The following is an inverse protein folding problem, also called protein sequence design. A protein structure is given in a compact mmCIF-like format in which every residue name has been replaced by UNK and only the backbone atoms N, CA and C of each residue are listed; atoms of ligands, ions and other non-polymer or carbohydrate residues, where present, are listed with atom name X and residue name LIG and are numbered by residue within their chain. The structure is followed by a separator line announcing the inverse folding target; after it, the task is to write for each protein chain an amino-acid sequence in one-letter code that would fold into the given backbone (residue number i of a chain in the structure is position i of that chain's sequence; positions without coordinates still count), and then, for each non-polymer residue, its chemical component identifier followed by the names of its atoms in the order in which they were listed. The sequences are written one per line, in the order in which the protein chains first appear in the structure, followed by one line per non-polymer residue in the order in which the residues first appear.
data_IF_999231832483
#
_entry.id   IF_999231832483
#
_cell.length_a   1.000
_cell.length_b   1.000
_cell.length_c   1.000
_cell.angle_alpha   90.00
_cell.angle_beta   90.00
_cell.angle_gamma   90.00
#
_symmetry.space_group_name_H-M   'P 1'
#
loop_
_entity.id
_entity.type
_entity.pdbx_description
1 polymer ?
#
# COMPACT_ATOMS: atom_id res chain seq x y z
N UNK A 1 52.73 -9.37 29.93
CA UNK A 1 51.25 -9.07 29.51
C UNK A 1 50.65 -9.03 28.63
N UNK A 2 49.87 -9.85 27.52
CA UNK A 2 49.42 -9.82 26.80
C UNK A 2 48.37 -9.84 26.49
N UNK A 3 48.08 -8.07 26.01
CA UNK A 3 46.67 -7.72 25.39
C UNK A 3 45.71 -8.24 24.94
N UNK A 4 45.15 -8.77 24.77
CA UNK A 4 44.04 -9.10 23.75
C UNK A 4 43.15 -8.23 23.50
N UNK A 5 43.32 -7.72 22.47
CA UNK A 5 42.17 -6.87 21.42
C UNK A 5 41.13 -7.79 21.53
N UNK A 6 40.07 -7.72 21.60
CA UNK A 6 38.80 -7.66 21.30
C UNK A 6 38.26 -6.81 20.46
N UNK A 7 38.30 -7.58 19.11
CA UNK A 7 37.31 -6.10 18.21
C UNK A 7 35.88 -7.21 17.90
N UNK A 8 34.95 -6.26 18.24
CA UNK A 8 33.78 -6.27 18.13
C UNK A 8 33.23 -6.21 17.05
N UNK A 9 33.14 -7.04 16.37
CA UNK A 9 32.59 -6.74 14.88
C UNK A 9 30.63 -7.04 15.32
N UNK A 10 30.46 -5.80 15.12
CA UNK A 10 29.36 -5.54 14.83
C UNK A 10 28.74 -6.06 13.37
N UNK A 11 28.19 -7.51 13.23
CA UNK A 11 27.60 -7.87 12.00
C UNK A 11 26.19 -7.06 12.13
N UNK A 12 26.49 -5.38 11.53
CA UNK A 12 24.99 -5.15 10.90
C UNK A 12 24.16 -6.05 9.52
N UNK A 13 23.41 -6.99 9.77
CA UNK A 13 22.74 -7.75 8.65
C UNK A 13 22.50 -6.11 7.94
N UNK A 14 22.82 -6.32 6.60
CA UNK A 14 21.55 -4.70 6.01
C UNK A 14 20.50 -5.58 5.76
N UNK A 15 19.40 -4.82 6.98
CA UNK A 15 18.22 -4.81 6.73
C UNK A 15 17.55 -4.60 5.43
N UNK A 16 17.63 -5.52 3.99
CA UNK A 16 17.22 -5.38 2.75
C UNK A 16 15.61 -4.94 3.19
N UNK A 17 15.62 -3.23 3.22
CA UNK A 17 14.99 -2.51 2.93
C UNK A 17 13.96 -3.37 1.92
N UNK A 18 13.06 -4.25 1.59
CA UNK A 18 11.97 -4.54 0.74
C UNK A 18 11.71 -3.36 -0.08
N UNK A 19 12.01 -2.79 -1.53
CA UNK A 19 11.43 -1.92 -2.54
C UNK A 19 10.21 -2.14 -2.08
N UNK A 20 8.91 -1.25 -2.65
CA UNK A 20 7.85 -0.99 -2.55
C UNK A 20 8.12 -1.22 -4.50
N UNK A 21 7.40 -1.96 -4.67
CA UNK A 21 7.41 -2.59 -6.51
C UNK A 21 6.32 -1.59 -6.80
N UNK A 22 6.20 -1.02 -8.00
CA UNK A 22 5.02 -0.16 -8.39
C UNK A 22 4.03 -0.92 -9.03
N UNK A 23 2.94 -0.54 -8.61
CA UNK A 23 1.30 -1.53 -8.86
C UNK A 23 1.25 -1.30 -10.32
N UNK A 24 1.53 -0.35 -11.18
CA UNK A 24 1.77 -0.65 -12.18
C UNK A 24 2.32 -2.04 -13.00
N UNK A 25 2.91 -2.40 -12.44
CA UNK A 25 3.32 -4.05 -12.98
C UNK A 25 2.29 -4.65 -12.92
N UNK A 26 1.22 -4.47 -12.65
CA UNK A 26 -0.01 -5.54 -12.83
C UNK A 26 -0.74 -4.49 -13.51
N UNK A 27 -1.62 -5.50 -14.75
CA UNK A 27 -3.02 -5.22 -16.05
C UNK A 27 -3.66 -5.04 -15.30
N UNK A 28 -4.88 -4.69 -15.82
CA UNK A 28 -6.48 -5.02 -15.38
C UNK A 28 -6.88 -6.86 -15.14
N UNK A 29 -6.61 -7.23 -16.21
CA UNK A 29 -6.86 -8.53 -16.73
C UNK A 29 -6.34 -9.53 -15.58
N UNK A 30 -4.65 -8.94 -15.29
CA UNK A 30 -3.71 -9.83 -14.26
C UNK A 30 -5.07 -9.09 -12.97
N UNK A 31 -5.15 -8.46 -12.41
CA UNK A 31 -6.30 -8.49 -11.29
C UNK A 31 -7.44 -8.95 -10.90
N UNK A 32 -8.48 -9.18 -12.24
CA UNK A 32 -9.72 -9.86 -12.45
C UNK A 32 -9.36 -11.09 -12.65
N UNK A 33 -8.59 -11.75 -13.02
CA UNK A 33 -8.07 -13.63 -12.91
C UNK A 33 -7.27 -13.72 -12.35
N UNK A 34 -6.60 -12.80 -11.54
CA UNK A 34 -5.46 -13.61 -10.72
C UNK A 34 -5.73 -13.25 -9.44
N UNK A 35 -6.36 -14.09 -8.24
CA UNK A 35 -6.70 -13.66 -6.69
C UNK A 35 -5.25 -13.06 -6.16
N UNK A 36 -4.28 -13.50 -6.32
CA UNK A 36 -3.09 -12.90 -5.33
C UNK A 36 -2.49 -11.72 -6.01
N UNK A 37 -2.70 -11.14 -7.32
CA UNK A 37 -2.50 -9.91 -8.12
C UNK A 37 -3.71 -8.97 -7.67
N UNK A 38 -4.66 -9.68 -7.71
CA UNK A 38 -6.31 -8.91 -6.80
C UNK A 38 -5.52 -8.31 -5.59
N UNK A 39 -5.23 -9.19 -4.93
CA UNK A 39 -4.54 -8.80 -2.84
C UNK A 39 -3.86 -8.08 -3.40
N UNK A 40 -2.82 -7.93 -3.75
CA UNK A 40 -1.67 -7.42 -3.51
C UNK A 40 -1.91 -5.84 -4.05
N UNK A 41 -2.68 -5.41 -5.43
CA UNK A 41 -2.92 -4.17 -5.67
C UNK A 41 -3.95 -3.59 -4.85
N UNK A 42 -4.99 -4.55 -4.22
CA UNK A 42 -5.96 -4.02 -2.97
C UNK A 42 -5.62 -3.43 -2.49
N UNK A 43 -4.36 -4.12 -1.69
CA UNK A 43 -3.49 -3.82 -0.12
C UNK A 43 -2.65 -2.40 -0.20
N UNK A 44 -2.22 -2.88 -1.57
CA UNK A 44 -0.89 -1.74 -2.31
C UNK A 44 -1.63 -0.39 -2.33
N UNK A 45 -3.08 -0.27 -2.85
CA UNK A 45 -3.72 1.19 -2.90
C UNK A 45 -4.40 1.42 -1.76
N UNK A 46 -4.75 0.42 -1.24
CA UNK A 46 -5.25 1.42 0.87
C UNK A 46 -4.04 1.49 1.40
N UNK A 47 -3.20 0.77 1.63
CA UNK A 47 -1.72 1.02 2.23
C UNK A 47 -1.55 2.76 1.36
N UNK A 48 -2.01 3.29 -0.26
CA UNK A 48 -1.26 4.24 -0.90
C UNK A 48 -1.91 5.48 -0.30
N UNK A 49 -3.22 5.35 -0.08
CA UNK A 49 -3.88 6.28 0.28
C UNK A 49 -3.77 6.32 1.60
N UNK A 50 -3.94 5.34 2.48
CA UNK A 50 -3.29 5.47 3.79
C UNK A 50 -2.43 6.46 4.16
N UNK A 51 -0.95 6.32 3.33
CA UNK A 51 0.09 7.00 3.21
C UNK A 51 -0.40 8.50 2.98
N UNK A 52 -0.82 8.91 2.11
CA UNK A 52 -1.47 10.36 1.24
C UNK A 52 -2.35 10.81 1.91
N UNK A 53 -3.02 9.95 2.75
CA UNK A 53 -4.11 11.11 3.98
C UNK A 53 -3.23 11.74 5.20
N UNK A 54 -2.01 10.40 5.89
CA UNK A 54 -1.34 10.53 6.60
C UNK A 54 -0.04 12.06 6.48
N UNK A 55 -0.27 12.08 5.25
CA UNK A 55 0.76 12.98 4.94
C UNK A 55 0.35 14.31 4.59
N UNK A 56 -1.02 14.54 4.43
CA UNK A 56 -1.97 15.46 4.04
C UNK A 56 -3.17 15.97 4.66
N UNK A 57 -3.19 15.14 5.91
CA UNK A 57 -4.42 15.80 6.91
C UNK A 57 -4.30 17.26 7.31
N UNK A 58 -2.65 17.21 7.99
CA UNK A 58 -2.70 18.48 9.01
C UNK A 58 -2.72 19.52 7.93
N UNK A 59 -2.22 19.25 6.69
CA UNK A 59 -2.24 20.92 5.98
C UNK A 59 -3.11 20.71 5.09
N UNK A 60 -4.00 19.80 4.19
CA UNK A 60 -4.68 19.60 3.56
C UNK A 60 -5.17 18.55 3.64
N UNK A 61 -6.64 19.30 4.97
CA UNK A 61 -7.33 17.84 5.32
C UNK A 61 -8.43 17.82 4.40
N UNK A 62 -9.38 18.29 3.49
CA UNK A 62 -9.66 18.48 2.75
C UNK A 62 -9.56 16.92 1.95
N UNK A 63 -8.31 17.21 1.23
CA UNK A 63 -7.11 16.27 0.27
C UNK A 63 -7.31 14.99 1.37
N UNK A 64 -6.65 14.87 2.19
CA UNK A 64 -6.30 13.60 3.14
C UNK A 64 -7.70 13.43 3.58
N UNK A 65 -8.87 13.49 4.05
CA UNK A 65 -10.21 12.84 3.59
C UNK A 65 -10.28 12.50 2.49
N UNK A 66 -10.17 12.95 1.48
CA UNK A 66 -11.05 12.49 -0.02
C UNK A 66 -9.86 11.12 -0.12
N UNK A 67 -8.79 11.14 -0.05
CA UNK A 67 -7.62 9.49 0.34
C UNK A 67 -8.27 8.56 0.99
N UNK A 68 -8.61 9.28 2.61
CA UNK A 68 -9.15 8.19 3.81
C UNK A 68 -10.40 7.82 2.73
N UNK A 69 -11.89 8.55 2.40
CA UNK A 69 -12.43 7.77 1.84
C UNK A 69 -12.45 6.77 0.73
N UNK A 70 -11.36 7.09 -0.39
CA UNK A 70 -11.42 5.87 -1.56
C UNK A 70 -10.63 4.82 -0.46
N UNK A 71 -10.07 4.99 0.94
CA UNK A 71 -8.97 4.06 0.93
C UNK A 71 -9.96 2.79 1.70
N UNK A 72 -11.03 3.76 2.91
CA UNK A 72 -12.20 2.52 3.32
C UNK A 72 -13.33 2.45 1.88
N UNK A 73 -13.33 2.48 1.12
CA UNK A 73 -14.50 2.33 -0.21
C UNK A 73 -13.81 0.59 -0.13
N UNK A 74 -12.70 0.96 -0.94
CA UNK A 74 -11.95 -0.63 -0.97
C UNK A 74 -11.52 -1.45 0.11
N UNK A 75 -11.17 -0.98 1.53
CA UNK A 75 -10.64 -1.75 2.24
C UNK A 75 -11.58 -3.03 2.72
N UNK A 76 -12.88 -3.39 2.54
CA UNK A 76 -13.55 -4.53 2.80
C UNK A 76 -13.48 -5.44 1.86
N UNK A 77 -12.59 -5.45 0.61
CA UNK A 77 -12.58 -6.05 -0.71
C UNK A 77 -11.02 -6.43 -0.17
N UNK A 78 -10.17 -6.04 0.34
CA UNK A 78 -8.73 -6.19 0.53
C UNK A 78 -9.05 -7.20 1.67
N UNK A 79 -9.87 -7.15 2.40
CA UNK A 79 -10.46 -8.33 3.26
C UNK A 79 -10.34 -9.31 3.15
N UNK A 80 -11.66 -9.11 2.20
CA UNK A 80 -12.06 -10.54 1.21
C UNK A 80 -10.97 -11.54 0.45
N UNK A 81 -10.21 -10.38 -0.27
CA UNK A 81 -9.65 -11.18 -1.26
C UNK A 81 -8.57 -11.99 -0.71
N UNK A 82 -7.86 -11.18 0.68
CA UNK A 82 -6.92 -12.16 1.47
C UNK A 82 -7.87 -13.47 2.27
N UNK A 83 -9.06 -13.27 2.72
CA UNK A 83 -9.92 -14.20 3.60
C UNK A 83 -10.04 -15.76 2.36
N UNK A 84 -9.76 -15.18 1.33
CA UNK A 84 -10.30 -16.02 -0.03
C UNK A 84 -9.11 -16.81 -0.14
N UNK A 85 -7.61 -16.16 -0.64
CA UNK A 85 -6.53 -17.10 -0.69
C UNK A 85 -5.93 -17.67 0.34
N UNK A 86 -5.88 -17.20 1.45
CA UNK A 86 -5.39 -18.10 2.77
C UNK A 86 -6.90 -18.81 3.08
N UNK A 87 -7.73 -18.87 2.89
CA UNK A 87 -9.12 -19.60 3.72
C UNK A 87 -9.26 -19.56 5.00
N UNK A 88 -9.07 -18.61 5.17
CA UNK A 88 -9.64 -17.86 6.74
C UNK A 88 -10.70 -17.28 6.46
N UNK A 89 -10.85 -17.37 8.21
CA UNK A 89 -11.98 -16.44 8.56
C UNK A 89 -12.06 -14.74 8.48
N UNK A 90 -13.39 -14.33 7.44
CA UNK A 90 -13.19 -12.55 7.72
C UNK A 90 -12.58 -12.16 8.89
N UNK A 91 -12.80 -12.38 9.78
CA UNK A 91 -12.67 -11.97 11.40
C UNK A 91 -11.12 -11.90 11.77
N UNK A 92 -10.11 -13.44 11.37
CA UNK A 92 -9.09 -13.44 11.16
C UNK A 92 -8.10 -13.08 9.99
N UNK A 93 -9.18 -12.71 8.74
CA UNK A 93 -8.12 -11.59 7.67
C UNK A 93 -8.27 -10.37 7.88
N UNK A 94 -9.38 -9.60 8.31
CA UNK A 94 -9.39 -8.29 8.98
C UNK A 94 -8.36 -8.36 9.80
N UNK A 95 -7.78 -8.62 10.92
CA UNK A 95 -6.99 -8.26 11.78
C UNK A 95 -5.23 -8.84 10.88
N UNK A 96 -4.85 -9.78 10.13
CA UNK A 96 -3.70 -9.77 9.11
C UNK A 96 -3.97 -8.95 8.29
N UNK A 97 -4.50 -8.52 7.57
CA UNK A 97 -5.00 -7.01 6.49
C UNK A 97 -4.54 -6.16 6.83
N UNK A 98 -5.42 -5.70 8.47
CA UNK A 98 -4.79 -4.41 9.20
C UNK A 98 -3.35 -3.87 9.50
N UNK A 99 -2.50 -4.96 10.07
CA UNK A 99 -1.00 -4.91 10.05
C UNK A 99 -0.03 -5.07 9.02
N UNK A 100 -0.97 -5.48 7.51
CA UNK A 100 -0.20 -5.98 6.78
C UNK A 100 -0.15 -4.27 6.01
N UNK A 101 -1.38 -4.06 6.01
CA UNK A 101 -1.95 -2.38 5.40
C UNK A 101 -1.30 -1.05 6.28
N UNK A 102 -0.85 -1.57 7.67
CA UNK A 102 -0.17 -0.23 8.55
C UNK A 102 1.53 -0.66 8.25
N UNK A 103 2.04 -1.67 8.16
CA UNK A 103 3.14 -1.64 7.54
C UNK A 103 3.64 -1.25 5.76
N UNK A 104 2.87 -1.79 4.90
CA UNK A 104 2.76 -1.10 3.78
C UNK A 104 2.76 0.51 3.94
N UNK A 105 1.82 0.93 4.30
CA UNK A 105 1.53 2.60 4.18
C UNK A 105 2.66 3.02 4.89
N UNK A 106 3.28 2.49 5.77
CA UNK A 106 5.04 3.14 6.51
C UNK A 106 6.34 3.08 5.26
N UNK A 107 6.07 2.09 4.75
CA UNK A 107 6.94 2.18 3.89
C UNK A 107 6.54 3.17 2.85
N UNK A 108 5.29 3.28 2.12
CA UNK A 108 4.82 4.32 1.15
C UNK A 108 5.47 5.44 2.11
N UNK A 109 4.65 6.27 2.95
CA UNK A 109 5.57 6.93 3.79
C UNK A 109 6.98 7.65 3.74
N UNK A 110 7.47 6.82 4.03
CA UNK A 110 8.95 6.70 4.10
C UNK A 110 9.71 6.84 2.41
N UNK A 111 9.01 6.25 1.78
CA UNK A 111 9.75 6.22 0.53
C UNK A 111 9.19 7.88 -0.28
N UNK A 112 7.66 8.12 -0.33
CA UNK A 112 7.43 9.79 -0.26
C UNK A 112 8.70 10.66 0.17
N UNK A 113 8.39 10.34 1.46
CA UNK A 113 9.53 11.31 1.93
C UNK A 113 10.82 12.16 1.38
N UNK A 114 11.79 10.57 1.02
CA UNK A 114 12.64 10.53 0.40
C UNK A 114 12.28 10.63 -0.89
N UNK A 115 11.77 10.64 -1.86
CA UNK A 115 11.30 11.53 -3.31
C UNK A 115 11.11 12.89 -3.09
N UNK A 116 10.56 13.34 -1.67
CA UNK A 116 10.24 14.84 -1.12
C UNK A 116 11.12 15.69 -1.35
N UNK A 117 12.31 14.81 -0.60
CA UNK A 117 13.80 15.59 0.26
C UNK A 117 14.51 15.45 -1.30
N UNK A 118 14.61 14.20 -2.44
CA UNK A 118 15.39 14.55 -3.20
C UNK A 118 14.67 15.89 -4.76
N UNK A 119 13.33 15.35 -5.12
CA UNK A 119 12.72 15.64 -6.15
C UNK A 119 12.09 17.40 -5.90
N UNK A 120 11.70 17.58 -4.34
CA UNK A 120 10.82 19.04 -3.81
C UNK A 120 9.00 18.47 -4.14
N UNK A 121 9.11 17.34 -4.31
CA UNK A 121 7.38 16.85 -4.40
C UNK A 121 7.58 15.23 -4.04
N UNK A 122 6.49 14.70 -3.27
CA UNK A 122 6.51 13.51 -2.87
C UNK A 122 5.85 12.35 -4.10
N UNK A 123 5.38 12.65 -5.04
CA UNK A 123 5.13 11.98 -6.57
C UNK A 123 5.88 12.23 -7.57
N UNK A 124 5.78 13.31 -7.93
CA UNK A 124 6.89 14.09 -9.28
C UNK A 124 8.27 13.07 -9.36
N UNK A 125 8.88 12.28 -10.35
CA UNK A 125 10.24 11.78 -10.89
C UNK A 125 10.00 10.21 -9.96
N UNK A 126 9.10 9.65 -9.62
CA UNK A 126 9.03 8.35 -8.95
C UNK A 126 7.67 7.93 -9.55
N UNK A 127 7.43 6.65 -9.50
CA UNK A 127 6.13 5.78 -9.33
C UNK A 127 5.05 5.84 -8.87
N UNK A 128 5.08 6.70 -7.66
CA UNK A 128 4.04 7.17 -6.75
C UNK A 128 3.14 7.84 -7.07
N UNK A 129 3.21 8.05 -8.32
CA UNK A 129 2.38 9.13 -9.09
C UNK A 129 1.10 8.61 -10.25
N UNK A 130 2.12 7.55 -10.74
CA UNK A 130 1.49 6.23 -11.77
C UNK A 130 0.64 5.62 -10.85
N UNK A 131 1.25 4.64 -9.79
CA UNK A 131 0.36 3.87 -8.79
C UNK A 131 -0.83 4.41 -7.86
N UNK A 132 -0.84 5.87 -8.05
CA UNK A 132 -1.88 6.71 -7.11
C UNK A 132 -3.35 6.50 -8.50
N UNK A 133 -2.70 6.96 -9.74
CA UNK A 133 -3.81 7.15 -10.86
C UNK A 133 -4.17 5.53 -11.18
N UNK A 134 -3.62 4.51 -10.99
CA UNK A 134 -3.72 3.35 -11.14
C UNK A 134 -4.29 2.87 -9.88
N UNK A 135 -4.38 3.13 -8.79
CA UNK A 135 -5.28 2.66 -7.48
C UNK A 135 -6.41 3.56 -7.83
N UNK A 136 -6.65 5.02 -8.45
CA UNK A 136 -7.95 5.48 -8.91
C UNK A 136 -8.64 4.83 -9.50
N UNK A 137 -7.97 3.89 -10.98
CA UNK A 137 -8.49 3.80 -11.98
C UNK A 137 -9.57 2.22 -11.55
N UNK A 138 -8.91 1.85 -10.66
CA UNK A 138 -8.72 0.22 -9.65
C UNK A 138 -10.17 0.55 -8.83
N UNK A 139 -9.95 1.72 -8.20
CA UNK A 139 -11.23 1.65 -7.30
C UNK A 139 -12.54 1.96 -7.67
N UNK A 140 -12.15 2.93 -9.13
CA UNK A 140 -13.37 3.40 -9.91
C UNK A 140 -14.05 2.21 -10.67
N UNK A 141 -13.31 1.29 -10.97
CA UNK A 141 -13.72 -0.34 -11.54
C UNK A 141 -14.20 -1.03 -10.83
N UNK A 142 -13.97 -1.16 -9.38
CA UNK A 142 -14.49 -1.68 -8.13
C UNK A 142 -16.09 -1.01 -7.54
N UNK A 143 -15.79 0.11 -7.48
CA UNK A 143 -17.39 0.43 -7.43
C UNK A 143 -18.06 0.04 -8.53
N UNK A 144 -18.08 0.66 -9.76
CA UNK A 144 -19.53 0.39 -10.91
C UNK A 144 -19.56 -0.88 -10.91
N UNK A 145 -18.63 -2.15 -10.66
CA UNK A 145 -19.03 -3.60 -10.93
C UNK A 145 -20.00 -3.81 -9.64
N UNK A 146 -20.02 -2.92 -8.49
CA UNK A 146 -20.83 -3.01 -7.21
C UNK A 146 -21.82 -2.43 -7.13
N UNK A 147 -21.54 -1.34 -8.22
CA UNK A 147 -23.12 -0.53 -8.39
C UNK A 147 -24.19 -1.29 -9.36
N UNK A 148 -23.41 -1.74 -10.55
CA UNK A 148 -23.62 -3.39 -11.43
C UNK A 148 -24.82 -3.87 -11.00
N UNK A 149 -23.62 -5.27 -10.25
CA UNK A 149 -24.15 -6.13 -9.32
C UNK A 149 -25.59 -5.78 -8.42
N UNK A 150 -25.55 -4.48 -7.92
CA UNK A 150 -27.19 -3.69 -6.72
C UNK A 150 -28.01 -3.60 -8.01
N UNK A 151 -27.74 -3.38 -9.20
CA UNK A 151 -28.83 -3.34 -10.30
C UNK A 151 -28.88 -1.94 -10.11
N UNK A 152 -28.43 -1.19 -9.65
CA UNK A 152 -28.22 0.83 -10.23
C UNK A 152 -26.96 1.13 -11.44
#
# INVERSE_FOLDING_TARGET
MKKVFIIILFISSPLVAQTIKPLTNYSFENIIENDEANHLVLEGCISLYSAVTELTKDRYPELGNQFYEMANTIYPYGIISLSKINSISYKEAEKIFFNNVETLKDKYINEMNKNGKKNGSYFKGSFLGDDLFFCHEVTKSLQLFVLESLGE
#
